data_IF_054731148589
#
_entry.id   IF_054731148589
#
_cell.length_a   1.000
_cell.length_b   1.000
_cell.length_c   1.000
_cell.angle_alpha   90.00
_cell.angle_beta   90.00
_cell.angle_gamma   90.00
#
_symmetry.space_group_name_H-M   'P 1'
#
loop_
_entity.id
_entity.type
_entity.pdbx_description
1 polymer ?
#
# COMPACT_ATOMS: atom_id res chain seq x y z
N UNK A 1 10.58 -4.54 -3.35
CA UNK A 1 10.47 -5.91 -2.59
C UNK A 1 9.08 -6.38 -3.18
N UNK A 2 8.97 -7.76 -2.58
CA UNK A 2 7.89 -8.53 -3.17
C UNK A 2 6.22 -7.98 -2.47
N UNK A 3 5.43 -8.09 -3.09
CA UNK A 3 4.60 -7.30 -2.64
C UNK A 3 3.72 -8.48 -1.07
N UNK A 4 4.31 -9.81 -1.38
CA UNK A 4 3.66 -10.79 -0.47
C UNK A 4 4.21 -10.41 1.23
N UNK A 5 5.72 -10.10 1.55
CA UNK A 5 6.26 -9.33 2.11
C UNK A 5 4.94 -8.37 3.04
N UNK A 6 4.78 -6.94 1.94
CA UNK A 6 3.78 -6.37 2.72
C UNK A 6 2.28 -7.15 3.53
N UNK A 7 2.25 -7.89 2.40
CA UNK A 7 0.83 -8.56 2.61
C UNK A 7 0.71 -9.67 4.17
N UNK A 8 2.04 -10.09 4.19
CA UNK A 8 2.44 -10.94 5.56
C UNK A 8 2.40 -10.01 6.75
N UNK A 9 2.75 -8.94 6.37
CA UNK A 9 3.25 -7.71 7.33
C UNK A 9 1.89 -7.34 8.03
N UNK A 10 0.93 -6.89 7.50
CA UNK A 10 -0.41 -6.55 6.77
C UNK A 10 -1.49 -7.38 8.24
N UNK A 11 -1.33 -8.87 7.62
CA UNK A 11 -2.04 -9.87 7.94
C UNK A 11 -1.62 -9.96 9.95
N UNK A 12 -0.61 -9.79 10.03
CA UNK A 12 0.67 -10.12 11.14
C UNK A 12 -0.47 -8.61 12.37
N UNK A 13 -0.34 -7.24 11.66
CA UNK A 13 -1.07 -6.64 12.27
C UNK A 13 -2.24 -6.35 12.68
N UNK A 14 -3.08 -7.42 11.84
CA UNK A 14 -4.42 -7.81 12.22
C UNK A 14 -4.78 -8.60 13.09
N UNK A 15 -3.66 -9.39 12.80
CA UNK A 15 -3.54 -10.37 13.90
C UNK A 15 -3.56 -10.14 15.42
N UNK A 16 -2.80 -8.96 15.65
CA UNK A 16 -2.12 -8.68 16.88
C UNK A 16 -3.05 -7.24 17.50
N UNK A 17 -3.54 -7.57 18.50
CA UNK A 17 -4.28 -6.93 19.60
C UNK A 17 -3.25 -5.86 20.28
N UNK A 18 -1.89 -5.73 20.32
CA UNK A 18 -1.47 -4.28 21.15
C UNK A 18 -0.54 -3.63 20.05
N UNK A 19 -1.01 -2.31 20.43
CA UNK A 19 -0.76 -1.59 19.60
C UNK A 19 0.36 -0.75 19.34
N UNK A 20 1.61 -0.87 20.19
CA UNK A 20 3.26 -1.01 20.33
C UNK A 20 3.38 -1.94 19.48
N UNK A 21 3.19 -3.27 19.48
CA UNK A 21 3.70 -4.56 18.59
C UNK A 21 3.09 -4.44 17.10
N UNK A 22 2.06 -3.44 16.80
CA UNK A 22 1.83 -3.08 15.66
C UNK A 22 2.36 -2.30 14.56
N UNK A 23 2.97 -1.11 15.95
CA UNK A 23 3.97 -0.32 15.48
C UNK A 23 5.58 -0.67 14.61
N UNK A 24 5.67 -1.30 15.95
CA UNK A 24 7.06 -2.65 15.25
C UNK A 24 7.45 -2.96 14.25
N UNK A 25 5.86 -3.76 14.02
CA UNK A 25 5.90 -5.06 12.65
C UNK A 25 5.85 -3.90 11.84
N UNK A 26 5.06 -2.97 11.75
CA UNK A 26 4.80 -1.91 10.34
C UNK A 26 6.31 -1.07 10.61
N UNK A 27 7.30 -0.59 11.69
CA UNK A 27 8.75 -0.24 11.32
C UNK A 27 9.46 -0.75 11.04
N UNK A 28 9.44 -2.04 11.46
CA UNK A 28 10.71 -3.61 10.92
C UNK A 28 10.26 -3.39 9.26
N UNK A 29 8.81 -3.42 8.35
CA UNK A 29 8.73 -3.63 7.27
C UNK A 29 9.31 -1.91 6.91
N UNK A 30 9.05 -1.09 7.29
CA UNK A 30 9.41 0.16 6.71
C UNK A 30 10.63 0.59 6.72
N UNK A 31 11.49 0.13 7.55
CA UNK A 31 12.94 -0.06 7.50
C UNK A 31 13.94 -0.68 6.40
N UNK A 32 13.09 -1.85 5.42
CA UNK A 32 13.43 -2.85 4.67
C UNK A 32 12.92 -1.98 2.96
N UNK A 33 12.29 -1.16 3.16
CA UNK A 33 11.52 -0.46 2.16
C UNK A 33 12.84 0.06 1.32
N UNK A 34 12.91 -0.04 -0.17
CA UNK A 34 13.82 0.85 -1.04
C UNK A 34 13.27 2.04 -1.27
N UNK A 35 13.73 3.40 -1.25
CA UNK A 35 13.35 4.42 -0.87
C UNK A 35 12.60 5.10 -2.26
N UNK A 36 12.36 3.85 -3.38
CA UNK A 36 11.72 4.27 -4.52
C UNK A 36 10.45 3.52 -4.32
N UNK A 37 10.07 2.87 -3.15
CA UNK A 37 9.10 2.27 -2.98
C UNK A 37 8.41 2.69 -1.71
N UNK A 38 8.98 3.61 -1.18
CA UNK A 38 8.22 3.99 0.18
C UNK A 38 7.31 4.45 0.44
N UNK A 39 6.73 5.52 -1.30
CA UNK A 39 5.45 6.16 -0.93
C UNK A 39 4.46 4.85 -1.44
N UNK A 40 4.74 3.95 -2.04
CA UNK A 40 3.95 3.02 -2.69
C UNK A 40 3.67 2.13 -1.30
N UNK A 41 4.63 1.56 -0.46
CA UNK A 41 4.27 0.75 0.64
C UNK A 41 3.69 1.41 1.62
N UNK A 42 3.92 3.14 2.03
CA UNK A 42 2.83 3.75 3.19
C UNK A 42 1.60 3.87 2.50
N UNK A 43 1.14 4.36 1.30
CA UNK A 43 -0.31 4.39 0.65
C UNK A 43 -0.68 2.42 1.09
N UNK A 44 -0.12 1.95 0.04
CA UNK A 44 -0.79 0.97 0.83
C UNK A 44 -1.18 -0.10 2.16
N UNK A 45 -0.21 0.38 3.22
CA UNK A 45 -0.38 0.07 5.08
C UNK A 45 -0.93 1.43 4.91
N UNK A 46 -1.75 2.26 4.32
CA UNK A 46 -2.90 3.05 4.90
C UNK A 46 -4.09 2.61 4.49
N UNK A 47 -4.05 1.50 3.22
CA UNK A 47 -5.22 1.21 2.65
C UNK A 47 -6.00 1.78 1.40
N UNK A 48 -4.93 2.93 0.82
CA UNK A 48 -5.05 3.44 -0.02
C UNK A 48 -3.79 3.20 -1.45
N UNK A 49 -4.54 3.21 -2.58
CA UNK A 49 -3.78 3.36 -3.89
C UNK A 49 -3.62 4.54 -4.06
N UNK A 50 -2.31 5.01 -4.73
CA UNK A 50 -1.92 6.03 -4.69
C UNK A 50 -2.27 7.05 -6.22
N UNK A 51 -2.96 5.88 -6.79
CA UNK A 51 -3.63 6.39 -8.23
C UNK A 51 -4.96 7.11 -7.44
N UNK A 52 -5.51 8.05 -8.62
CA UNK A 52 -6.88 8.48 -8.04
C UNK A 52 -8.11 7.40 -8.89
N UNK A 53 -9.20 7.89 -8.31
CA UNK A 53 -10.11 6.63 -8.61
C UNK A 53 -9.92 5.69 -9.70
N UNK A 54 -9.73 4.41 -9.73
CA UNK A 54 -9.68 2.98 -10.88
C UNK A 54 -10.61 2.89 -11.57
N UNK A 55 -11.81 3.55 -11.16
CA UNK A 55 -12.93 3.34 -11.65
C UNK A 55 -13.65 2.25 -11.70
N UNK A 56 -13.16 1.31 -10.46
CA UNK A 56 -13.87 -0.12 -10.38
C UNK A 56 -14.71 0.16 -9.47
N UNK A 57 -15.74 -0.60 -9.38
CA UNK A 57 -16.44 -0.74 -8.51
C UNK A 57 -16.84 -2.65 -8.18
N UNK A 58 -17.75 -2.66 -7.10
CA UNK A 58 -17.76 -4.15 -6.48
C UNK A 58 -17.75 -5.09 -7.44
N UNK A 59 -18.70 -4.89 -8.48
CA UNK A 59 -19.63 -5.88 -9.53
C UNK A 59 -18.45 -6.04 -10.55
N UNK A 60 -17.15 -4.69 -11.18
CA UNK A 60 -16.35 -4.74 -12.02
C UNK A 60 -14.95 -5.74 -11.10
N UNK A 61 -14.72 -5.76 -10.04
CA UNK A 61 -13.43 -5.62 -9.05
C UNK A 61 -14.07 -7.76 -9.13
N UNK A 62 -15.49 -8.42 -8.86
CA UNK A 62 -16.05 -9.77 -8.62
C UNK A 62 -15.60 -10.20 -9.92
N UNK A 63 -16.28 -9.80 -11.26
CA UNK A 63 -15.85 -10.21 -12.95
C UNK A 63 -14.27 -9.87 -13.10
N UNK A 64 -13.09 -9.69 -12.62
CA UNK A 64 -11.89 -9.17 -12.54
C UNK A 64 -11.23 -10.40 -11.93
N UNK A 65 -11.83 -10.76 -10.59
CA UNK A 65 -10.60 -12.07 -9.81
C UNK A 65 -11.37 -13.21 -10.31
N UNK A 66 -9.59 -13.74 -10.57
CA UNK A 66 -9.86 -15.25 -11.44
C UNK A 66 -10.22 -16.14 -10.15
N UNK A 67 -10.39 -17.05 -10.43
CA UNK A 67 -11.02 -18.64 -9.34
C UNK A 67 -9.41 -19.12 -8.98
N UNK A 68 -8.23 -19.01 -9.94
CA UNK A 68 -6.97 -19.28 -9.67
C UNK A 68 -6.32 -18.50 -9.00
N UNK A 69 -5.35 -18.87 -8.88
CA UNK A 69 -4.10 -18.09 -7.76
C UNK A 69 -2.45 -18.58 -8.32
N UNK A 70 -1.74 -17.51 -8.34
CA UNK A 70 -0.47 -17.96 -8.35
C UNK A 70 0.07 -19.02 -6.90
N UNK A 71 0.70 -20.07 -7.52
CA UNK A 71 0.98 -20.92 -6.50
C UNK A 71 2.81 -20.52 -5.77
N UNK A 72 3.41 -19.21 -5.71
CA UNK A 72 4.47 -18.64 -5.69
C UNK A 72 4.39 -17.23 -5.41
N UNK A 73 4.59 -16.39 -4.44
CA UNK A 73 4.99 -15.12 -4.69
C UNK A 73 5.83 -14.34 -5.34
N UNK A 74 5.76 -13.27 -6.36
CA UNK A 74 6.84 -13.29 -7.62
C UNK A 74 6.67 -11.74 -7.95
N UNK A 75 5.27 -11.46 -7.37
CA UNK A 75 4.58 -9.96 -7.96
C UNK A 75 5.25 -9.15 -7.10
N UNK A 76 5.93 -7.85 -7.54
CA UNK A 76 6.84 -7.05 -6.91
C UNK A 76 5.84 -5.74 -6.27
N UNK A 77 5.98 -5.56 -5.64
CA UNK A 77 5.51 -3.76 -5.05
C UNK A 77 5.19 -3.48 -5.68
N UNK A 78 6.01 -2.70 -6.58
CA UNK A 78 6.29 -1.49 -7.95
C UNK A 78 5.76 -2.03 -9.16
N UNK A 79 5.41 -3.26 -9.19
CA UNK A 79 4.52 -3.75 -10.36
C UNK A 79 3.48 -3.91 -10.15
N UNK A 80 2.86 -3.91 -9.31
CA UNK A 80 1.43 -3.67 -8.39
C UNK A 80 0.97 -2.17 -8.63
N UNK A 81 1.60 -1.21 -8.31
CA UNK A 81 1.46 0.47 -8.71
C UNK A 81 1.78 0.41 -9.80
N UNK A 82 2.54 0.10 -10.21
CA UNK A 82 2.14 0.28 -12.24
C UNK A 82 1.34 -0.33 -12.98
N UNK A 83 0.63 -1.27 -12.65
CA UNK A 83 -0.79 -2.15 -13.09
C UNK A 83 -2.55 -1.13 -12.63
N UNK A 84 -1.81 -0.45 -11.53
CA UNK A 84 -2.76 0.42 -10.86
C UNK A 84 -2.78 1.86 -12.02
N UNK A 85 -1.30 2.13 -12.28
CA UNK A 85 -1.33 3.28 -12.69
C UNK A 85 -1.80 2.87 -14.41
N UNK A 86 -1.74 1.79 -14.98
CA UNK A 86 -2.13 1.89 -16.01
C UNK A 86 -3.82 1.68 -16.08
N UNK A 87 -4.49 0.85 -15.28
CA UNK A 87 -5.84 1.17 -14.89
C UNK A 87 -6.57 2.40 -14.70
N UNK A 88 -5.61 3.49 -13.99
CA UNK A 88 -6.16 5.02 -13.91
C UNK A 88 -6.21 5.30 -15.27
N UNK A 89 -5.00 5.44 -16.01
CA UNK A 89 -4.86 5.95 -17.08
C UNK A 89 -5.65 5.62 -18.32
N UNK A 90 -6.42 4.63 -18.42
CA UNK A 90 -7.00 4.08 -19.43
C UNK A 90 -8.80 5.25 -18.99
N UNK A 91 -9.34 5.59 -20.36
CA UNK A 91 -10.39 6.41 -20.55
C UNK A 91 -11.25 6.34 -22.00
N UNK A 92 -12.50 6.66 -21.61
CA UNK A 92 -12.81 6.40 -23.39
C UNK A 92 -13.97 5.02 -23.35
N UNK A 93 -13.87 5.19 -24.88
CA UNK A 93 -14.82 4.28 -25.15
C UNK A 93 -14.33 2.89 -25.08
N UNK A 94 -14.63 1.86 -24.30
CA UNK A 94 -13.61 0.11 -24.07
C UNK A 94 -13.15 0.06 -22.86
N UNK A 95 -13.27 1.60 -22.20
CA UNK A 95 -12.00 1.63 -21.11
C UNK A 95 -12.16 0.69 -19.70
N UNK A 96 -13.58 0.53 -19.81
CA UNK A 96 -14.11 -0.32 -18.49
C UNK A 96 -13.52 -1.66 -19.03
N UNK A 97 -13.92 -2.35 -19.56
CA UNK A 97 -13.41 -3.58 -20.57
C UNK A 97 -11.54 -3.94 -20.15
N UNK A 98 -11.08 -3.32 -20.65
CA UNK A 98 -9.64 -2.70 -20.65
C UNK A 98 -9.16 -2.97 -19.24
N UNK A 99 -9.87 -1.80 -18.21
CA UNK A 99 -9.29 -1.84 -17.25
C UNK A 99 -9.65 -3.08 -16.23
N UNK A 100 -10.94 -3.76 -16.83
CA UNK A 100 -11.03 -5.09 -15.93
C UNK A 100 -9.99 -6.36 -16.52
N UNK A 101 -9.69 -6.25 -17.62
CA UNK A 101 -8.38 -7.06 -18.26
C UNK A 101 -7.80 -6.85 -17.32
N UNK A 102 -6.61 -5.63 -17.29
CA UNK A 102 -5.29 -5.65 -16.35
C UNK A 102 -5.62 -5.57 -14.76
N UNK A 103 -6.76 -5.55 -14.21
CA UNK A 103 -7.41 -6.05 -12.78
C UNK A 103 -6.56 -7.61 -12.84
N UNK A 104 -7.35 -8.06 -14.09
CA UNK A 104 -7.43 -9.59 -14.27
C UNK A 104 -5.90 -9.94 -14.04
N UNK A 105 -4.97 -9.69 -14.94
CA UNK A 105 -3.83 -9.87 -15.20
C UNK A 105 -2.94 -10.40 -14.19
N UNK A 106 -2.82 -8.81 -13.36
CA UNK A 106 -2.49 -8.49 -12.04
C UNK A 106 -2.71 -9.27 -11.07
N UNK A 107 -4.47 -9.91 -10.81
CA UNK A 107 -4.53 -10.65 -10.07
C UNK A 107 -4.26 -12.30 -10.26
N UNK A 108 -4.18 -12.71 -11.66
CA UNK A 108 -3.37 -13.99 -12.09
C UNK A 108 -2.07 -14.19 -11.84
N UNK A 109 -1.60 -13.09 -11.76
CA UNK A 109 -0.05 -13.36 -11.29
C UNK A 109 0.29 -12.87 -9.24
N UNK A 110 -0.84 -12.96 -9.41
CA UNK A 110 -0.62 -12.76 -7.31
C UNK A 110 -1.27 -14.19 -6.60
N UNK A 111 -0.39 -14.41 -5.54
CA UNK A 111 -1.06 -15.51 -5.02
C UNK A 111 -2.33 -15.26 -4.03
N UNK A 112 -3.20 -16.29 -3.52
CA UNK A 112 -4.47 -15.92 -3.04
C UNK A 112 -4.58 -14.57 -2.06
N UNK A 113 -3.73 -14.95 -1.50
CA UNK A 113 -3.10 -13.75 -0.26
C UNK A 113 -3.46 -12.23 -0.32
N UNK A 114 -2.43 -11.90 -1.57
CA UNK A 114 -2.41 -10.67 -2.07
C UNK A 114 -3.04 -10.40 -2.88
N UNK A 115 -4.08 -11.63 -3.51
CA UNK A 115 -5.35 -11.39 -4.67
C UNK A 115 -6.51 -10.76 -3.43
N UNK A 116 -6.46 -11.23 -2.04
CA UNK A 116 -7.37 -10.59 -0.92
C UNK A 116 -6.76 -9.30 -0.51
N UNK A 117 -5.62 -8.82 -0.80
CA UNK A 117 -5.05 -7.37 -0.30
C UNK A 117 -5.32 -6.74 -1.40
N UNK A 118 -4.84 -7.27 -2.75
CA UNK A 118 -5.12 -5.94 -3.73
C UNK A 118 -6.63 -5.85 -4.10
N UNK A 119 -7.99 -6.61 -3.81
CA UNK A 119 -9.14 -6.43 -3.57
C UNK A 119 -9.99 -5.56 -3.05
N UNK A 120 -9.17 -5.65 -1.92
CA UNK A 120 -9.59 -5.08 -0.38
C UNK A 120 -9.54 -3.47 -1.09
N UNK A 121 -7.81 -3.41 -1.33
CA UNK A 121 -7.25 -2.16 -1.31
C UNK A 121 -7.86 -1.17 -2.76
N UNK A 122 -8.59 -1.82 -2.94
CA UNK A 122 -8.99 -1.20 -4.68
C UNK A 122 -10.41 -0.86 -4.19
N UNK A 123 -10.83 -1.56 -3.51
CA UNK A 123 -12.38 -0.89 -2.74
C UNK A 123 -12.14 0.06 -1.83
N UNK A 124 -11.09 -0.04 -0.96
CA UNK A 124 -10.69 0.69 -0.08
C UNK A 124 -11.35 0.32 1.50
N UNK A 125 -11.70 -1.22 1.56
CA UNK A 125 -11.92 -2.04 2.04
C UNK A 125 -11.08 -2.82 3.06
N UNK A 126 -10.06 -2.24 3.42
CA UNK A 126 -8.68 -2.95 3.45
C UNK A 126 -8.41 -2.74 5.69
N UNK A 127 -8.70 -3.84 6.08
CA UNK A 127 -9.14 -4.01 7.36
C UNK A 127 -8.24 -4.20 7.55
N UNK A 128 -6.78 -3.82 7.74
CA UNK A 128 -5.64 -4.72 8.53
C UNK A 128 -5.60 -4.11 10.08
N UNK A 129 -6.61 -3.05 10.39
CA UNK A 129 -6.63 -2.66 11.89
C UNK A 129 -5.20 -1.40 11.87
N UNK A 130 -4.58 -1.17 10.89
CA UNK A 130 -3.55 -0.46 10.94
C UNK A 130 -4.59 0.99 10.18
N UNK A 131 -4.41 2.02 11.01
CA UNK A 131 -5.24 3.53 10.60
C UNK A 131 -4.09 4.43 10.33
N UNK A 132 -4.36 5.60 9.42
CA UNK A 132 -3.35 6.50 9.25
C UNK A 132 -2.01 7.11 9.98
N UNK A 133 -3.00 6.81 11.76
CA UNK A 133 -2.07 6.94 12.85
C UNK A 133 -1.15 6.15 13.38
N UNK A 134 -1.61 5.02 13.17
CA UNK A 134 -0.38 3.73 13.18
C UNK A 134 0.89 3.59 12.61
N UNK A 135 0.57 4.04 11.37
CA UNK A 135 1.45 4.14 10.12
C UNK A 135 2.60 5.16 10.02
N UNK A 136 1.64 6.51 10.46
CA UNK A 136 2.61 7.41 10.89
C UNK A 136 3.66 7.23 12.37
N UNK A 137 3.56 6.66 13.31
CA UNK A 137 4.11 6.12 14.31
C UNK A 137 5.31 5.21 14.03
N UNK A 138 4.91 4.36 13.37
CA UNK A 138 6.10 3.31 12.52
C UNK A 138 6.90 3.89 11.65
N UNK A 139 6.54 4.95 10.77
CA UNK A 139 7.29 6.10 9.85
C UNK A 139 8.15 6.77 11.21
N UNK A 140 8.08 6.94 11.85
CA UNK A 140 8.47 8.12 13.26
C UNK A 140 9.56 6.75 13.52
N UNK A 141 9.17 5.90 14.29
CA UNK A 141 10.39 4.93 14.78
C UNK A 141 10.97 4.39 13.74
N UNK A 142 10.75 4.00 12.76
CA UNK A 142 11.62 3.49 11.68
C UNK A 142 12.69 4.41 11.36
N UNK A 143 12.42 5.82 11.32
CA UNK A 143 13.12 6.73 10.56
C UNK A 143 14.10 7.38 12.25
N UNK A 144 13.56 6.91 13.40
CA UNK A 144 14.21 7.24 14.79
C UNK A 144 13.87 8.86 15.05
N UNK A 145 13.07 9.70 14.89
CA UNK A 145 12.59 10.99 14.65
C UNK A 145 11.47 10.66 15.59
N UNK A 146 11.02 11.73 16.12
CA UNK A 146 9.94 12.36 17.07
C UNK A 146 8.66 12.36 16.77
N UNK A 147 7.54 11.17 16.63
CA UNK A 147 6.10 11.15 15.97
C UNK A 147 5.62 12.77 15.76
N UNK A 148 5.71 13.37 16.56
CA UNK A 148 5.49 14.40 16.28
C UNK A 148 5.61 15.61 15.46
N UNK A 149 7.14 15.16 15.18
CA UNK A 149 7.74 15.77 13.85
C UNK A 149 7.08 15.44 12.43
N UNK A 150 7.05 13.91 12.40
CA UNK A 150 6.00 13.23 11.28
C UNK A 150 4.94 13.89 11.12
N UNK A 151 3.95 13.79 12.65
CA UNK A 151 2.69 14.80 12.74
C UNK A 151 2.60 15.68 11.54
N UNK A 152 3.55 16.89 12.00
CA UNK A 152 3.38 18.09 11.52
C UNK A 152 3.87 18.17 10.10
N UNK A 153 4.67 17.43 9.98
CA UNK A 153 4.81 17.45 8.36
C UNK A 153 3.52 16.76 7.70
N UNK A 154 3.14 15.63 7.89
CA UNK A 154 1.60 15.45 7.63
C UNK A 154 1.17 15.60 7.37
N UNK A 155 0.18 16.88 8.31
CA UNK A 155 -0.06 17.63 8.54
C UNK A 155 0.08 19.05 7.41
N UNK A 156 1.38 19.48 7.02
CA UNK A 156 1.41 20.49 6.19
C UNK A 156 1.44 19.94 5.00
N UNK A 157 1.83 18.69 4.52
CA UNK A 157 2.16 18.18 3.33
C UNK A 157 0.27 17.57 2.64
N UNK A 158 -0.46 17.21 3.56
CA UNK A 158 -1.29 16.80 3.47
C UNK A 158 -1.58 15.28 3.04
N UNK A 159 0.12 14.80 3.18
CA UNK A 159 0.41 13.26 2.57
C UNK A 159 1.36 12.65 3.43
N UNK A 160 0.87 11.87 3.74
CA UNK A 160 1.51 10.66 4.71
C UNK A 160 2.60 10.14 4.02
N UNK A 161 2.44 9.41 2.71
CA UNK A 161 3.13 8.85 1.75
C UNK A 161 4.86 9.50 1.45
N UNK A 162 4.38 10.76 0.69
CA UNK A 162 5.42 11.59 0.73
C UNK A 162 6.48 11.95 1.54
N UNK A 163 5.62 12.01 3.24
CA UNK A 163 7.00 12.68 4.42
C UNK A 163 7.04 11.39 4.45
N UNK A 164 6.83 10.57 4.45
CA UNK A 164 7.37 8.96 4.61
C UNK A 164 8.44 8.71 4.11
N UNK A 165 8.30 9.13 2.72
CA UNK A 165 9.94 9.16 2.01
C UNK A 165 10.71 9.73 2.62
N UNK A 166 10.73 11.29 3.03
CA UNK A 166 11.52 12.14 3.56
C UNK A 166 12.10 11.95 4.22
N UNK A 167 11.22 11.44 5.43
CA UNK A 167 11.08 10.89 7.06
C UNK A 167 12.71 9.93 6.58
N UNK A 168 12.34 8.31 6.22
CA UNK A 168 12.93 7.48 6.08
C UNK A 168 14.11 7.41 5.00
N UNK A 169 14.24 7.89 4.43
CA UNK A 169 15.63 8.73 3.04
C UNK A 169 16.31 9.86 3.89
N UNK A 170 15.89 10.68 4.62
CA UNK A 170 16.73 12.06 5.25
C UNK A 170 16.89 11.85 6.79
N UNK A 171 16.02 11.45 7.09
CA UNK A 171 15.50 11.81 8.62
C UNK A 171 14.85 13.04 9.26
N UNK A 172 15.15 13.38 10.45
CA UNK A 172 14.92 14.69 11.01
C UNK A 172 15.06 15.88 9.82
N UNK A 173 16.33 15.65 8.95
CA UNK A 173 16.47 17.22 8.92
C UNK A 173 15.91 17.27 7.38
N UNK A 174 15.74 16.15 6.61
CA UNK A 174 14.34 16.13 5.44
C UNK A 174 13.03 16.45 5.70
N UNK A 175 12.78 16.54 6.89
CA UNK A 175 11.44 17.33 7.62
C UNK A 175 11.18 18.44 8.12
N UNK A 176 12.68 19.25 8.16
CA UNK A 176 12.92 20.52 8.89
C UNK A 176 13.02 21.83 7.40
N UNK A 177 13.02 21.37 6.18
CA UNK A 177 12.83 22.28 4.72
C UNK A 177 11.23 22.17 4.31
#
# INVERSE_FOLDING_TARGET
MLLADLVATSQQVAQTSGRLEKIGLLAVLLARVEPAELEIATAFLCGVVRQPKLGIGYAGLHAATPESAAESATLELSAADRAFEQIARLAGKGSADGKLRLLRELLLAATRDEQRFLTSLVIGELRQGALEGLVLEAVAQAARVPGETVRRAAMAAGDLPSVARVALAEGAAGLSR
#
